data_IF_274979806871
#
_entry.id   IF_274979806871
#
_cell.length_a   1.000
_cell.length_b   1.000
_cell.length_c   1.000
_cell.angle_alpha   90.00
_cell.angle_beta   90.00
_cell.angle_gamma   90.00
#
_symmetry.space_group_name_H-M   'P 1'
#
loop_
_entity.id
_entity.type
_entity.pdbx_description
1 polymer ?
#
# COMPACT_ATOMS: atom_id res chain seq x y z
N UNK A 1 0.08 0.44 -17.58
CA UNK A 1 0.71 1.55 -17.21
C UNK A 1 0.79 1.57 -15.65
N UNK A 2 1.94 1.55 -15.29
CA UNK A 2 1.87 1.36 -13.72
C UNK A 2 1.55 2.85 -12.94
N UNK A 3 0.26 2.90 -12.43
CA UNK A 3 0.27 3.46 -11.09
C UNK A 3 0.71 3.26 -9.95
N UNK A 4 1.35 4.10 -9.43
CA UNK A 4 1.77 4.09 -7.64
C UNK A 4 0.94 4.68 -7.01
N UNK A 5 0.20 3.86 -5.78
CA UNK A 5 -0.93 4.52 -4.94
C UNK A 5 0.03 4.49 -3.56
N UNK A 6 0.79 5.50 -2.99
CA UNK A 6 0.98 5.66 -1.56
C UNK A 6 -0.10 5.76 -0.18
N UNK A 7 -0.16 4.34 -0.15
CA UNK A 7 -1.36 5.03 1.50
C UNK A 7 -0.46 4.39 2.55
N UNK A 8 -0.36 5.69 3.21
CA UNK A 8 -0.18 5.50 4.57
C UNK A 8 -1.39 4.98 5.64
N UNK A 9 -0.65 3.73 6.45
CA UNK A 9 -2.17 3.55 7.46
C UNK A 9 -1.65 4.24 8.74
N UNK A 10 -2.25 4.61 9.44
CA UNK A 10 -1.69 5.12 10.84
C UNK A 10 -3.25 4.84 11.87
N UNK A 11 -2.62 5.20 12.74
CA UNK A 11 -4.03 4.79 14.02
C UNK A 11 -5.57 5.20 13.92
N UNK A 12 -5.82 6.49 12.83
CA UNK A 12 -6.41 7.03 12.79
C UNK A 12 -7.34 7.10 11.39
N UNK A 13 -7.24 5.69 11.14
CA UNK A 13 -7.71 5.36 10.00
C UNK A 13 -8.01 3.96 10.81
N UNK A 14 -9.11 3.56 10.38
CA UNK A 14 -9.40 2.10 10.67
C UNK A 14 -9.36 1.22 9.65
N UNK A 15 -8.63 -0.38 10.05
CA UNK A 15 -8.21 -0.88 8.83
C UNK A 15 -8.88 -1.36 7.87
N UNK A 16 -10.31 -1.32 8.43
CA UNK A 16 -11.68 -1.64 7.53
C UNK A 16 -11.57 -0.90 5.91
N UNK A 17 -11.47 0.47 6.66
CA UNK A 17 -11.30 1.42 5.39
C UNK A 17 -10.12 1.37 4.69
N UNK A 18 -9.13 0.85 4.95
CA UNK A 18 -7.71 1.04 4.42
C UNK A 18 -7.97 -0.34 3.47
N UNK A 19 -8.34 -1.28 3.99
CA UNK A 19 -8.18 -2.62 3.03
C UNK A 19 -9.00 -2.36 2.13
N UNK A 20 -10.41 -1.72 2.50
CA UNK A 20 -11.88 -1.37 1.29
C UNK A 20 -11.42 -0.67 0.31
N UNK A 21 -10.11 0.47 0.77
CA UNK A 21 -9.89 1.25 -0.56
C UNK A 21 -8.97 0.83 -1.39
N UNK A 22 -7.86 -0.20 -0.91
CA UNK A 22 -6.85 -0.70 -1.54
C UNK A 22 -7.47 -1.84 -2.73
N UNK A 23 -8.61 -2.38 -2.10
CA UNK A 23 -9.18 -3.18 -2.94
C UNK A 23 -10.12 -2.87 -3.85
N UNK A 24 -10.97 -1.83 -3.51
CA UNK A 24 -11.52 -1.50 -4.22
C UNK A 24 -10.99 -0.56 -5.49
N UNK A 25 -9.74 0.39 -5.38
CA UNK A 25 -9.03 0.98 -6.18
C UNK A 25 -8.38 0.09 -7.28
N UNK A 26 -7.63 -1.26 -7.03
CA UNK A 26 -7.21 -1.83 -7.49
C UNK A 26 -8.18 -2.59 -8.00
N UNK A 27 -9.49 -3.21 -8.03
CA UNK A 27 -10.54 -3.44 -9.11
C UNK A 27 -11.01 -2.84 -9.95
N UNK A 28 -11.09 -0.87 -9.56
CA UNK A 28 -11.34 -0.98 -10.87
C UNK A 28 -10.43 -0.20 -11.62
N UNK A 29 -9.47 0.27 -11.23
CA UNK A 29 -8.06 0.37 -11.84
C UNK A 29 -8.34 -0.66 -13.54
N UNK A 30 -8.18 -1.61 -12.30
CA UNK A 30 -7.74 -3.37 -13.53
C UNK A 30 -9.68 -3.45 -14.10
N UNK A 31 -10.70 -2.51 -14.12
CA UNK A 31 -11.59 -2.50 -15.00
C UNK A 31 -12.56 -3.81 -14.42
N UNK A 32 -12.37 -4.87 -13.65
CA UNK A 32 -12.91 -5.92 -12.93
C UNK A 32 -14.23 -5.46 -12.55
N UNK A 33 -15.10 -6.37 -12.85
CA UNK A 33 -16.55 -6.58 -11.28
C UNK A 33 -15.86 -7.43 -10.33
N UNK A 34 -16.77 -7.11 -9.00
CA UNK A 34 -16.51 -7.95 -7.99
C UNK A 34 -16.34 -9.41 -8.04
N UNK A 35 -17.27 -9.75 -9.14
CA UNK A 35 -17.21 -11.37 -9.88
C UNK A 35 -16.09 -12.06 -10.02
N UNK A 36 -15.43 -10.85 -11.28
CA UNK A 36 -14.29 -11.31 -11.74
C UNK A 36 -12.85 -11.11 -10.69
N UNK A 37 -12.81 -10.35 -9.94
CA UNK A 37 -11.88 -10.29 -9.21
C UNK A 37 -12.36 -11.33 -8.54
N UNK A 38 -12.97 -11.69 -7.77
CA UNK A 38 -13.04 -12.92 -6.77
C UNK A 38 -12.61 -14.76 -7.41
N UNK A 39 -13.17 -14.75 -8.70
CA UNK A 39 -13.06 -15.80 -9.31
C UNK A 39 -11.20 -16.04 -9.50
N UNK A 40 -10.69 -14.85 -10.30
CA UNK A 40 -8.88 -14.20 -10.14
C UNK A 40 -8.48 -14.59 -8.86
N UNK A 41 -8.69 -14.07 -7.52
CA UNK A 41 -8.39 -13.97 -6.65
C UNK A 41 -8.76 -15.50 -5.47
N UNK A 42 -9.19 -16.24 -6.11
CA UNK A 42 -9.72 -17.84 -5.75
C UNK A 42 -10.97 -17.28 -4.34
N UNK A 43 -11.60 -16.35 -4.18
CA UNK A 43 -12.24 -16.38 -2.78
C UNK A 43 -14.18 -16.18 -3.44
N UNK A 44 -14.87 -15.89 -2.60
CA UNK A 44 -15.87 -15.36 -3.11
C UNK A 44 -16.50 -13.89 -3.40
N UNK A 45 -17.63 -13.68 -4.16
CA UNK A 45 -17.96 -12.45 -4.67
C UNK A 45 -18.57 -11.83 -3.31
N UNK A 46 -18.94 -12.66 -2.70
CA UNK A 46 -19.77 -11.97 -1.34
C UNK A 46 -18.24 -11.79 -0.37
N UNK A 47 -17.38 -12.32 -0.21
CA UNK A 47 -16.11 -11.99 0.28
C UNK A 47 -15.53 -10.51 -0.23
N UNK A 48 -15.15 -10.66 -1.46
CA UNK A 48 -14.90 -9.06 -2.25
C UNK A 48 -16.14 -7.65 -1.48
N UNK A 49 -17.31 -7.96 -1.73
CA UNK A 49 -18.23 -7.11 -1.10
C UNK A 49 -18.45 -7.01 0.27
N UNK A 50 -18.04 -7.78 1.04
CA UNK A 50 -17.77 -6.65 2.33
C UNK A 50 -16.14 -6.67 2.71
N UNK A 51 -15.17 -7.08 1.95
CA UNK A 51 -14.25 -5.95 2.14
C UNK A 51 -14.57 -5.00 1.87
N UNK A 52 -15.10 -4.77 0.49
CA UNK A 52 -15.26 -3.02 0.14
C UNK A 52 -16.34 -2.37 0.47
N UNK A 53 -17.24 -3.07 1.24
CA UNK A 53 -17.77 -2.50 2.34
C UNK A 53 -17.76 -1.97 3.78
N UNK A 54 -16.52 -2.64 4.40
CA UNK A 54 -15.64 -1.94 5.41
C UNK A 54 -16.24 -3.23 6.51
N UNK A 55 -17.11 -4.18 5.89
CA UNK A 55 -18.05 -5.16 6.87
C UNK A 55 -17.09 -6.35 7.57
N UNK A 56 -16.27 -6.56 6.93
CA UNK A 56 -15.11 -7.47 7.27
C UNK A 56 -13.65 -7.05 6.64
N UNK A 57 -12.75 -7.35 7.36
CA UNK A 57 -11.36 -7.14 7.03
C UNK A 57 -10.61 -8.41 6.57
N UNK A 58 -10.10 -8.58 5.65
CA UNK A 58 -8.94 -9.18 5.00
C UNK A 58 -7.83 -9.48 6.07
N UNK A 59 -7.38 -11.01 5.78
CA UNK A 59 -6.33 -10.65 6.52
C UNK A 59 -4.71 -10.60 5.51
N UNK A 60 -3.57 -10.36 6.02
CA UNK A 60 -2.72 -10.13 4.87
C UNK A 60 -2.51 -10.46 3.72
N UNK A 61 -2.50 -12.15 3.81
CA UNK A 61 -2.26 -13.26 2.98
C UNK A 61 -3.31 -12.86 2.22
N UNK A 62 -4.74 -12.75 2.34
CA UNK A 62 -5.62 -12.49 1.52
C UNK A 62 -5.98 -11.11 0.65
N UNK A 63 -5.61 -10.24 1.27
CA UNK A 63 -5.60 -8.80 0.66
C UNK A 63 -4.37 -8.78 -0.36
N UNK A 64 -3.20 -9.44 -0.40
CA UNK A 64 -1.89 -9.55 -1.03
C UNK A 64 -2.32 -10.68 -2.43
N UNK A 65 -2.87 -11.32 -2.32
CA UNK A 65 -3.64 -12.48 -2.90
C UNK A 65 -4.65 -11.25 -4.19
N UNK A 66 -5.52 -11.16 -3.63
CA UNK A 66 -6.66 -9.98 -3.86
C UNK A 66 -6.06 -9.02 -4.86
N UNK A 67 -4.88 -8.27 -4.08
CA UNK A 67 -4.37 -7.47 -4.80
C UNK A 67 -3.21 -7.76 -6.29
N UNK A 68 -2.83 -9.09 -5.91
CA UNK A 68 -2.23 -9.74 -7.32
C UNK A 68 -3.35 -10.08 -8.38
N UNK A 69 -4.35 -10.67 -8.15
CA UNK A 69 -5.20 -11.17 -8.62
C UNK A 69 -5.87 -9.75 -9.54
N UNK A 70 -5.94 -8.68 -8.97
CA UNK A 70 -6.02 -7.58 -10.00
C UNK A 70 -4.85 -6.96 -10.87
N UNK A 71 -3.53 -7.42 -10.55
CA UNK A 71 -2.90 -7.23 -11.44
C UNK A 71 -1.83 -6.30 -10.83
N UNK A 72 -1.68 -6.20 -9.19
CA UNK A 72 -1.30 -5.38 -8.93
C UNK A 72 -0.29 -5.61 -8.31
N UNK A 73 1.00 -5.40 -7.17
CA UNK A 73 1.66 -5.21 -5.92
C UNK A 73 1.08 -4.97 -5.53
N UNK A 74 0.96 -5.25 -3.49
CA UNK A 74 1.35 -4.38 -2.50
C UNK A 74 2.48 -4.78 -1.91
N UNK A 75 3.09 -3.41 -1.92
CA UNK A 75 4.47 -3.40 -1.32
C UNK A 75 4.48 -3.10 0.31
N UNK A 76 4.67 -3.78 1.46
CA UNK A 76 4.52 -3.30 2.64
C UNK A 76 5.99 -3.05 3.40
N UNK A 77 6.27 -2.31 3.74
CA UNK A 77 7.50 -1.96 4.25
C UNK A 77 7.26 -1.34 5.98
N UNK A 78 8.24 -1.26 6.48
CA UNK A 78 8.41 -1.07 7.99
C UNK A 78 8.88 0.26 7.87
N UNK A 79 7.99 1.37 8.82
CA UNK A 79 8.70 2.66 9.20
C UNK A 79 8.76 2.79 10.76
N UNK A 80 9.34 3.81 11.56
CA UNK A 80 9.60 4.04 12.96
C UNK A 80 7.84 4.52 12.61
N UNK A 81 7.89 5.04 14.46
CA UNK A 81 6.74 5.17 14.85
C UNK A 81 5.80 6.85 14.30
N UNK A 82 4.95 6.53 13.55
CA UNK A 82 4.39 7.75 12.86
C UNK A 82 3.76 9.23 13.73
N UNK A 83 5.19 9.44 14.46
CA UNK A 83 5.14 10.81 15.27
C UNK A 83 6.01 11.95 14.09
N UNK A 84 5.99 10.92 13.07
CA UNK A 84 6.68 12.07 11.63
C UNK A 84 7.81 12.65 11.79
N UNK A 85 7.53 13.83 11.65
CA UNK A 85 8.40 15.16 11.47
C UNK A 85 9.90 14.76 12.93
N UNK A 86 8.88 14.91 14.10
CA UNK A 86 10.53 15.21 15.38
C UNK A 86 10.98 13.40 15.49
N UNK A 87 10.28 12.43 14.88
CA UNK A 87 11.01 11.42 14.92
C UNK A 87 12.17 11.20 13.81
N UNK A 88 11.68 11.33 12.42
CA UNK A 88 12.68 11.47 11.29
C UNK A 88 13.73 12.72 11.96
N UNK A 89 13.32 13.96 12.23
CA UNK A 89 14.65 15.24 12.75
C UNK A 89 15.30 14.20 13.82
N UNK A 90 14.92 13.42 14.62
CA UNK A 90 15.88 12.50 15.72
C UNK A 90 16.36 12.00 15.13
N UNK A 91 15.89 10.73 14.49
CA UNK A 91 16.67 9.52 13.36
C UNK A 91 17.61 10.46 13.00
N UNK A 92 17.59 11.40 12.11
CA UNK A 92 18.60 12.19 10.62
C UNK A 92 19.62 12.53 12.19
N UNK A 93 19.39 13.59 12.93
CA UNK A 93 20.71 13.96 13.77
C UNK A 93 21.34 12.99 14.64
N UNK A 94 20.91 11.44 14.74
CA UNK A 94 21.60 10.62 15.18
C UNK A 94 22.59 9.61 14.09
N UNK A 95 22.17 10.28 12.98
CA UNK A 95 23.04 9.12 11.89
C UNK A 95 24.24 10.22 11.58
N UNK A 96 25.13 9.05 11.32
CA UNK A 96 26.59 9.59 10.65
C UNK A 96 26.18 10.26 9.31
N UNK A 97 26.53 11.48 9.16
CA UNK A 97 26.20 12.46 8.01
C UNK A 97 26.33 11.54 6.39
N UNK A 98 27.76 10.85 5.73
CA UNK A 98 27.42 9.93 5.24
C UNK A 98 26.43 8.64 5.00
N UNK A 99 25.78 8.23 5.99
CA UNK A 99 24.75 7.51 6.31
C UNK A 99 23.41 8.23 5.79
N UNK A 100 23.44 9.49 6.57
CA UNK A 100 22.52 10.12 5.96
C UNK A 100 22.19 10.58 4.56
N UNK A 101 23.02 10.80 3.97
CA UNK A 101 23.66 10.94 2.96
C UNK A 101 23.38 10.28 1.91
N UNK A 102 23.00 9.10 2.34
CA UNK A 102 23.11 7.95 1.52
C UNK A 102 21.30 7.40 1.53
N UNK A 103 20.91 7.46 2.36
CA UNK A 103 19.59 7.54 3.21
C UNK A 103 18.31 8.68 2.13
N UNK A 104 19.22 10.16 2.32
CA UNK A 104 18.04 10.92 1.45
C UNK A 104 17.92 10.51 0.01
N UNK A 105 19.76 9.82 -0.63
CA UNK A 105 19.24 9.43 -1.85
C UNK A 105 18.36 8.88 -2.49
N UNK A 106 18.24 8.09 -1.63
CA UNK A 106 17.79 6.44 -1.97
C UNK A 106 15.92 7.26 -1.36
N UNK A 107 15.78 8.05 -0.71
CA UNK A 107 14.38 8.41 -0.79
C UNK A 107 13.95 9.27 -1.77
N UNK A 108 14.79 10.27 -2.06
CA UNK A 108 14.79 11.31 -3.37
C UNK A 108 13.85 10.80 -4.39
N UNK A 109 15.37 9.07 -4.78
CA UNK A 109 15.08 8.37 -6.43
C UNK A 109 13.78 7.56 -6.11
N UNK A 110 13.50 7.04 -4.58
CA UNK A 110 11.90 6.57 -4.40
C UNK A 110 10.89 7.38 -4.77
N UNK A 111 10.74 8.59 -4.30
CA UNK A 111 9.71 9.48 -4.48
C UNK A 111 9.82 9.99 -5.75
N UNK A 112 10.80 10.21 -6.75
CA UNK A 112 11.66 10.21 -8.07
C UNK A 112 10.12 9.32 -8.82
N UNK A 113 10.55 8.11 -8.69
CA UNK A 113 10.31 7.04 -9.47
C UNK A 113 8.78 6.50 -9.08
N UNK A 114 8.45 6.92 -7.83
CA UNK A 114 6.96 6.89 -7.90
C UNK A 114 5.68 8.04 -8.59
N UNK A 115 6.42 8.97 -8.40
CA UNK A 115 5.76 10.58 -9.29
C UNK A 115 5.93 10.15 -10.65
N UNK A 116 6.92 9.20 -11.03
CA UNK A 116 6.90 8.40 -12.31
C UNK A 116 5.91 7.73 -12.74
N UNK A 117 4.91 7.15 -11.56
CA UNK A 117 4.38 5.93 -11.78
C UNK A 117 5.27 4.66 -12.15
N UNK A 118 6.27 4.71 -11.98
CA UNK A 118 6.99 3.66 -11.78
C UNK A 118 7.52 2.75 -10.68
N UNK A 119 7.35 1.44 -10.88
CA UNK A 119 7.66 0.48 -9.33
C UNK A 119 8.58 0.66 -8.91
N UNK A 120 8.90 1.29 -7.77
CA UNK A 120 10.56 1.30 -7.20
C UNK A 120 11.07 0.02 -6.95
N UNK A 121 12.01 0.03 -6.95
CA UNK A 121 13.07 -1.40 -6.87
C UNK A 121 13.88 -0.93 -5.71
#
# INVERSE_FOLDING_TARGET
>A
ENAVYLIRYNDKVPKEVFSRSLISRARRDAKLSQAELARKAKTSQAAISMYEAGTRSPTLDTLLRIIRAAGFDLRIGLSGPDTHTITRERFEKTLDPKVLEEFNAKERERVRLARLGTRGR
#
